data_IF_698633885374
#
_entry.id   IF_698633885374
#
_cell.length_a   1.000
_cell.length_b   1.000
_cell.length_c   1.000
_cell.angle_alpha   90.00
_cell.angle_beta   90.00
_cell.angle_gamma   90.00
#
_symmetry.space_group_name_H-M   'P 1'
#
loop_
_entity.id
_entity.type
_entity.pdbx_description
1 polymer ?
#
# COMPACT_ATOMS: atom_id res chain seq x y z
N UNK A 1 -11.12 -4.87 13.42
CA UNK A 1 -10.11 -4.00 12.63
C UNK A 1 -11.32 -2.75 11.74
N UNK A 2 -10.89 -1.35 12.08
CA UNK A 2 -11.11 -0.73 11.20
C UNK A 2 -10.55 0.01 10.17
N UNK A 3 -11.09 -0.66 8.90
CA UNK A 3 -10.29 0.15 7.64
C UNK A 3 -10.64 1.06 7.17
N UNK A 4 -9.87 1.98 6.95
CA UNK A 4 -9.91 4.08 6.32
C UNK A 4 -9.96 3.82 5.35
N UNK A 5 -9.10 2.99 4.68
CA UNK A 5 -8.65 3.26 3.27
C UNK A 5 -8.27 1.96 2.60
N UNK A 6 -8.92 2.23 1.39
CA UNK A 6 -8.10 0.91 0.42
C UNK A 6 -7.16 1.17 -0.78
N UNK A 7 -6.04 1.44 -1.32
CA UNK A 7 -5.27 1.97 -1.80
C UNK A 7 -4.83 0.84 -2.99
N UNK A 8 -5.13 0.53 -4.46
CA UNK A 8 -4.59 -0.06 -5.49
C UNK A 8 -2.88 0.06 -5.60
N UNK A 9 -2.75 -0.90 -5.84
CA UNK A 9 -0.83 -0.84 -6.35
C UNK A 9 -0.64 -1.53 -7.58
N UNK A 10 -0.44 -0.59 -8.33
CA UNK A 10 -0.16 -1.24 -9.80
C UNK A 10 0.92 -1.21 -10.25
N UNK A 11 1.47 -2.36 -10.49
CA UNK A 11 2.63 -2.83 -11.00
C UNK A 11 3.25 -2.05 -12.24
N UNK A 12 4.20 -1.15 -11.92
CA UNK A 12 4.91 -0.30 -13.50
C UNK A 12 6.17 -0.82 -13.36
N UNK A 13 7.09 -0.60 -14.14
CA UNK A 13 8.14 -0.76 -14.93
C UNK A 13 9.22 0.28 -14.17
N UNK A 14 8.49 1.23 -14.39
CA UNK A 14 9.37 2.65 -14.02
C UNK A 14 8.33 3.76 -13.97
N UNK A 15 8.26 4.45 -12.21
CA UNK A 15 7.42 4.94 -12.06
C UNK A 15 7.09 6.81 -12.75
N UNK A 16 8.48 7.06 -13.17
CA UNK A 16 9.06 8.14 -13.94
C UNK A 16 8.32 7.96 -15.20
N UNK A 17 8.49 7.07 -15.92
CA UNK A 17 8.09 7.03 -17.10
C UNK A 17 6.38 6.83 -17.04
N UNK A 18 5.47 5.71 -16.42
CA UNK A 18 4.20 5.59 -16.08
C UNK A 18 3.52 6.71 -15.74
N UNK A 19 4.47 7.56 -14.69
CA UNK A 19 3.14 8.63 -14.07
C UNK A 19 2.04 9.89 -14.65
N UNK A 20 2.87 9.83 -15.69
CA UNK A 20 1.83 10.83 -16.58
C UNK A 20 0.69 10.51 -16.99
N UNK A 21 0.34 9.29 -17.15
CA UNK A 21 -0.94 8.89 -17.41
C UNK A 21 -1.70 8.96 -16.98
N UNK A 22 -1.59 8.74 -15.48
CA UNK A 22 -2.21 9.02 -14.36
C UNK A 22 -2.41 10.39 -13.91
N UNK A 23 -1.29 10.77 -13.83
CA UNK A 23 -1.65 12.48 -13.81
C UNK A 23 -2.07 13.29 -14.78
N UNK A 24 -1.69 13.06 -15.71
CA UNK A 24 -2.68 14.35 -17.09
C UNK A 24 -3.87 13.25 -17.46
N UNK A 25 -3.75 12.27 -18.25
CA UNK A 25 -5.05 11.84 -18.97
C UNK A 25 -6.14 11.77 -17.64
N UNK A 26 -5.87 10.71 -16.25
CA UNK A 26 -6.98 10.64 -15.50
C UNK A 26 -6.68 11.51 -14.50
N UNK A 27 -6.60 12.94 -14.42
CA UNK A 27 -6.46 14.13 -13.34
C UNK A 27 -5.72 13.74 -12.09
N UNK A 28 -5.32 12.54 -11.80
CA UNK A 28 -4.89 12.28 -10.32
C UNK A 28 -3.65 13.01 -10.45
N UNK A 29 -3.90 14.57 -10.44
CA UNK A 29 -2.14 15.00 -10.44
C UNK A 29 -1.61 16.05 -9.04
N UNK A 30 -2.10 15.47 -8.28
CA UNK A 30 -1.46 15.39 -6.83
C UNK A 30 -0.52 13.88 -6.18
N UNK A 31 0.75 14.62 -6.36
CA UNK A 31 1.36 13.68 -5.68
C UNK A 31 1.76 13.43 -4.83
N UNK A 32 1.07 12.59 -3.80
CA UNK A 32 1.12 12.75 -2.43
C UNK A 32 2.20 12.71 -1.94
N UNK A 33 2.85 11.50 -2.27
CA UNK A 33 4.71 11.03 -2.05
C UNK A 33 5.01 10.22 -3.67
N UNK A 34 6.09 10.33 -3.04
CA UNK A 34 7.34 9.15 -3.80
C UNK A 34 8.57 9.08 -3.58
N UNK A 35 8.52 7.34 -3.63
CA UNK A 35 9.70 7.31 -2.82
C UNK A 35 10.91 6.66 -4.13
N UNK A 36 10.34 7.07 -5.12
CA UNK A 36 11.32 5.84 -6.41
C UNK A 36 11.07 5.00 -6.70
N UNK A 37 10.57 4.37 -5.52
CA UNK A 37 9.98 2.43 -6.26
C UNK A 37 8.52 2.94 -5.83
N UNK A 38 8.15 3.80 -5.21
CA UNK A 38 6.29 3.64 -5.00
C UNK A 38 6.15 5.18 -4.94
N UNK A 39 4.76 5.30 -5.49
CA UNK A 39 4.23 6.77 -5.76
C UNK A 39 2.93 6.76 -5.00
N UNK A 40 2.13 8.12 -5.19
CA UNK A 40 0.49 7.89 -4.74
C UNK A 40 0.31 9.47 -5.70
N UNK A 41 -0.73 9.16 -6.27
CA UNK A 41 -1.22 9.67 -7.13
C UNK A 41 -3.05 10.13 -7.33
N UNK A 42 -3.60 11.48 -6.76
CA UNK A 42 -4.76 11.69 -6.11
C UNK A 42 -5.26 12.51 -6.89
N UNK A 43 -6.69 12.53 -7.06
CA UNK A 43 -7.41 13.69 -7.70
C UNK A 43 -7.92 14.46 -6.15
N UNK A 44 -7.25 15.82 -6.31
CA UNK A 44 -6.97 17.11 -5.31
C UNK A 44 -8.72 17.42 -4.97
N UNK A 45 -9.71 17.11 -6.88
CA UNK A 45 -11.09 17.21 -6.10
C UNK A 45 -11.98 16.04 -5.47
N UNK A 46 -11.84 14.69 -6.02
CA UNK A 46 -12.23 13.62 -5.43
C UNK A 46 -12.02 12.79 -4.44
N UNK A 47 -10.55 13.11 -4.22
CA UNK A 47 -9.71 12.30 -3.34
C UNK A 47 -9.50 10.76 -3.99
N UNK A 48 -9.40 10.42 -5.11
CA UNK A 48 -9.80 9.25 -5.89
C UNK A 48 -8.22 9.15 -6.06
N UNK A 49 -7.12 8.06 -5.69
CA UNK A 49 -6.37 7.53 -6.05
C UNK A 49 -5.61 6.56 -6.36
N UNK A 50 -4.82 5.99 -6.49
CA UNK A 50 -3.91 5.19 -6.93
C UNK A 50 -2.32 4.89 -6.53
N UNK A 51 -1.80 3.82 -6.47
CA UNK A 51 -0.43 3.81 -6.09
C UNK A 51 0.38 3.00 -7.28
N UNK A 52 1.48 3.61 -7.80
CA UNK A 52 2.41 3.20 -8.64
C UNK A 52 3.74 1.99 -7.66
N UNK A 53 4.13 1.13 -8.02
CA UNK A 53 4.83 0.23 -7.64
C UNK A 53 5.65 -0.54 -8.49
N UNK A 54 6.98 -0.16 -8.20
CA UNK A 54 8.19 -1.08 -9.10
C UNK A 54 7.88 -2.22 -8.55
N UNK A 55 8.50 -2.14 -7.17
CA UNK A 55 9.18 -3.46 -6.21
C UNK A 55 9.42 -2.99 -4.79
N UNK A 56 8.66 -3.64 -3.90
CA UNK A 56 8.74 -3.31 -2.63
C UNK A 56 10.06 -4.42 -2.57
N UNK A 57 11.22 -3.65 -2.15
CA UNK A 57 12.37 -4.42 -1.38
C UNK A 57 12.22 -5.15 -0.19
N UNK A 58 11.64 -4.39 0.34
CA UNK A 58 11.19 -5.03 2.08
C UNK A 58 10.37 -5.79 1.74
N UNK A 59 9.88 -6.58 1.19
CA UNK A 59 8.80 -7.59 0.98
C UNK A 59 9.09 -8.77 0.06
N UNK A 60 8.79 -9.64 -0.16
CA UNK A 60 9.12 -11.02 -0.81
C UNK A 60 8.33 -11.34 -1.88
N UNK A 61 7.06 -10.67 -1.78
CA UNK A 61 5.62 -10.39 -2.77
C UNK A 61 5.41 -9.16 -2.39
N UNK A 62 5.08 -8.05 -3.73
CA UNK A 62 4.53 -7.18 -3.79
C UNK A 62 2.90 -7.34 -3.55
N UNK A 63 2.43 -6.26 -2.93
CA UNK A 63 0.88 -6.20 -2.69
C UNK A 63 -0.18 -5.99 -3.45
N UNK A 64 -0.86 -6.90 -3.55
CA UNK A 64 -1.93 -5.70 -4.55
C UNK A 64 -2.52 -4.66 -4.24
N UNK A 65 -3.43 -4.85 -2.62
CA UNK A 65 -3.66 -3.51 -1.99
C UNK A 65 -3.02 -3.33 -0.96
N UNK A 66 -3.07 -2.01 -0.38
CA UNK A 66 -2.58 -1.45 0.94
C UNK A 66 -3.83 -1.34 1.54
N UNK A 67 -4.48 -1.58 2.71
CA UNK A 67 -5.46 -1.32 3.55
C UNK A 67 -5.04 -0.44 4.80
N UNK A 68 -5.13 0.57 4.74
CA UNK A 68 -5.21 1.32 5.85
C UNK A 68 -6.07 1.46 6.88
N UNK A 69 -5.33 0.91 8.42
CA UNK A 69 -6.06 0.67 9.27
C UNK A 69 -5.76 1.57 10.43
N UNK A 70 -6.73 1.90 11.73
CA UNK A 70 -6.25 2.54 13.05
C UNK A 70 -5.53 2.23 13.71
N UNK A 71 -5.45 0.67 13.77
CA UNK A 71 -4.71 -0.10 15.00
C UNK A 71 -3.83 -1.12 13.73
N UNK A 72 -2.72 -0.99 13.45
CA UNK A 72 -2.36 -2.34 12.76
C UNK A 72 -1.67 -3.78 13.54
N UNK A 73 -1.70 -2.94 14.93
CA UNK A 73 -0.97 -3.98 16.10
C UNK A 73 -2.08 -5.02 16.19
N UNK A 74 -2.88 -4.32 16.66
CA UNK A 74 -4.45 -5.19 16.55
C UNK A 74 -4.50 -6.32 15.61
N UNK A 75 -4.73 -5.38 14.26
CA UNK A 75 -5.19 -6.57 13.18
C UNK A 75 -4.16 -7.67 12.93
N UNK A 76 -2.49 -6.98 13.09
CA UNK A 76 -1.54 -8.42 13.04
C UNK A 76 -1.74 -9.31 14.16
N UNK A 77 -2.51 -8.91 15.30
CA UNK A 77 -2.49 -10.23 16.31
C UNK A 77 -3.92 -11.09 15.68
N UNK A 78 -4.52 -10.21 15.34
CA UNK A 78 -5.72 -10.84 14.63
C UNK A 78 -5.68 -11.70 13.76
N UNK A 79 -5.14 -11.62 12.35
CA UNK A 79 -4.11 -12.44 11.80
C UNK A 79 -3.91 -13.24 12.26
N UNK A 80 -3.12 -13.21 13.29
CA UNK A 80 -2.02 -14.13 13.93
C UNK A 80 -2.69 -15.42 14.20
N UNK A 81 -4.04 -14.91 15.24
CA UNK A 81 -4.89 -15.64 16.17
C UNK A 81 -5.92 -16.86 14.82
N UNK A 82 -6.36 -15.88 13.67
CA UNK A 82 -6.54 -16.76 12.49
C UNK A 82 -5.99 -17.95 11.89
N UNK A 83 -4.71 -17.48 12.06
CA UNK A 83 -3.73 -18.60 11.21
C UNK A 83 -3.41 -17.89 9.94
N UNK A 84 -3.85 -16.87 9.78
CA UNK A 84 -3.54 -16.43 7.85
C UNK A 84 -1.83 -16.18 8.17
N UNK A 85 -1.46 -16.37 6.69
CA UNK A 85 0.15 -16.27 6.60
C UNK A 85 0.47 -14.89 6.66
N UNK A 86 1.57 -15.05 6.99
CA UNK A 86 2.08 -13.78 7.60
C UNK A 86 3.45 -14.11 6.33
N UNK A 87 3.19 -12.66 5.35
CA UNK A 87 4.04 -12.93 4.57
C UNK A 87 5.47 -11.64 4.88
N UNK A 88 4.96 -10.89 5.44
CA UNK A 88 6.06 -10.12 6.24
C UNK A 88 5.95 -9.55 7.48
N UNK A 89 6.23 -9.92 8.40
CA UNK A 89 5.77 -9.56 10.05
C UNK A 89 6.30 -8.26 9.87
N UNK A 90 5.34 -8.03 11.41
CA UNK A 90 4.90 -6.21 11.88
C UNK A 90 6.51 -5.88 11.76
N UNK A 91 6.28 -4.79 11.47
CA UNK A 91 7.70 -3.73 11.41
C UNK A 91 7.23 -2.03 10.88
N UNK A 92 7.80 -1.16 11.60
CA UNK A 92 8.19 0.20 11.88
C UNK A 92 8.45 0.37 10.57
N UNK A 93 8.84 0.80 9.22
CA UNK A 93 9.30 1.10 8.01
C UNK A 93 10.14 2.19 8.19
N UNK A 94 11.52 2.68 7.66
CA UNK A 94 12.29 3.92 7.67
C UNK A 94 11.39 5.00 7.01
N UNK A 95 10.58 4.75 6.11
CA UNK A 95 9.81 6.05 5.95
C UNK A 95 8.34 5.89 6.51
N UNK A 96 8.25 5.79 7.39
CA UNK A 96 7.44 6.23 8.47
C UNK A 96 5.81 5.59 8.86
N UNK A 97 5.98 4.39 8.11
CA UNK A 97 4.64 3.18 8.44
C UNK A 97 5.03 2.09 9.00
N UNK A 98 4.11 2.09 9.64
CA UNK A 98 3.83 0.77 10.50
C UNK A 98 3.10 -0.23 9.72
N UNK A 99 3.96 -1.49 9.10
CA UNK A 99 2.67 -2.54 8.51
C UNK A 99 3.20 -3.79 8.11
N UNK A 100 2.67 -4.45 7.96
CA UNK A 100 2.75 -6.27 7.46
C UNK A 100 1.95 -6.47 6.53
N UNK A 101 2.63 -7.59 5.88
CA UNK A 101 2.17 -8.16 4.26
C UNK A 101 1.60 -9.66 5.14
N UNK A 102 0.41 -9.79 4.80
CA UNK A 102 -1.31 -10.97 5.05
C UNK A 102 -1.24 -11.48 3.64
N UNK A 103 -0.83 -13.15 3.58
CA UNK A 103 -1.71 -13.39 2.14
C UNK A 103 -3.15 -13.77 2.49
N UNK A 104 -4.55 -13.74 1.74
CA UNK A 104 -5.49 -14.01 1.71
C UNK A 104 -5.79 -15.18 1.50
N UNK A 105 -6.51 -16.45 2.01
CA UNK A 105 -7.24 -17.34 1.69
C UNK A 105 -7.20 -17.07 -0.02
N UNK A 106 -7.03 -16.31 -1.05
CA UNK A 106 -7.59 -16.05 -2.18
C UNK A 106 -6.27 -16.68 -2.93
N UNK A 107 -5.18 -16.17 -2.13
CA UNK A 107 -4.01 -16.01 -2.26
C UNK A 107 -3.25 -14.73 -2.69
N UNK A 108 -3.88 -13.52 -2.54
CA UNK A 108 -3.22 -12.02 -2.85
C UNK A 108 -2.72 -11.70 -1.69
N UNK A 109 -1.75 -11.04 -1.55
CA UNK A 109 -0.91 -10.41 -0.69
C UNK A 109 -1.62 -8.79 -0.33
N UNK A 110 -1.60 -8.47 0.65
CA UNK A 110 -2.40 -7.70 1.35
C UNK A 110 -1.10 -6.71 1.91
N UNK A 111 -0.67 -5.41 2.05
CA UNK A 111 -0.28 -4.83 2.93
C UNK A 111 -1.36 -3.93 4.05
N UNK A 112 -1.43 -4.44 4.84
CA UNK A 112 -1.84 -3.59 6.33
C UNK A 112 -1.25 -3.16 6.95
N UNK A 113 -2.12 -1.42 6.59
CA UNK A 113 -0.25 -0.18 7.08
C UNK A 113 -1.29 0.57 8.01
N UNK A 114 -0.65 0.98 8.51
CA UNK A 114 -0.89 2.58 10.10
C UNK A 114 0.18 2.95 9.46
N UNK A 115 -0.37 4.80 8.88
CA UNK A 115 0.66 5.67 9.13
C UNK A 115 0.92 6.23 10.77
N UNK A 116 2.18 6.66 10.54
CA UNK A 116 2.40 7.61 11.51
C UNK A 116 2.29 9.12 11.85
N UNK A 117 1.99 9.62 12.36
CA UNK A 117 2.03 11.46 11.97
C UNK A 117 3.27 11.94 12.92
#
# INVERSE_FOLDING_TARGET
MRVTRITANLPVPDVEYAKGFYTDFLGLSTEEFNLGWVARYTSPDTGAHVQLLTHDTAAPVDPVISVHVEDVDAAYQEARRRGYEIVRPLATEPWGVRRFLVRAPDGNVLNIVQHRD
#
